data_IF_335087361716
#
_entry.id   IF_335087361716
#
_cell.length_a   1.000
_cell.length_b   1.000
_cell.length_c   1.000
_cell.angle_alpha   90.00
_cell.angle_beta   90.00
_cell.angle_gamma   90.00
#
_symmetry.space_group_name_H-M   'P 1'
#
loop_
_entity.id
_entity.type
_entity.pdbx_description
1 polymer ?
#
# COMPACT_ATOMS: atom_id res chain seq x y z
N UNK A 1 12.34 -21.73 -11.47
CA UNK A 1 12.25 -20.57 -10.36
C UNK A 1 10.87 -19.82 -10.68
N UNK A 2 9.90 -19.92 -9.37
CA UNK A 2 9.26 -19.38 -9.03
C UNK A 2 9.18 -17.99 -9.35
N UNK A 3 8.71 -17.11 -10.08
CA UNK A 3 8.88 -15.81 -10.77
C UNK A 3 7.50 -14.97 -9.46
N UNK A 4 7.50 -15.13 -8.29
CA UNK A 4 6.17 -14.82 -8.13
C UNK A 4 7.09 -13.57 -6.52
N UNK A 5 6.30 -12.55 -5.92
CA UNK A 5 6.95 -11.44 -4.98
C UNK A 5 6.96 -12.45 -3.90
N UNK A 6 6.21 -13.36 -3.35
CA UNK A 6 6.79 -14.37 -2.37
C UNK A 6 8.41 -14.88 -2.58
N UNK A 7 8.82 -14.92 -3.21
CA UNK A 7 9.69 -15.75 -3.68
C UNK A 7 10.77 -14.38 -3.48
N UNK A 8 10.49 -13.74 -4.53
CA UNK A 8 11.70 -12.14 -5.03
C UNK A 8 11.46 -11.25 -3.84
N UNK A 9 10.59 -11.18 -3.37
CA UNK A 9 10.46 -9.96 -2.33
C UNK A 9 10.45 -10.60 -1.24
N UNK A 10 10.83 -11.73 -0.96
CA UNK A 10 10.42 -12.36 0.18
C UNK A 10 10.48 -11.75 1.33
N UNK A 11 11.51 -11.17 2.12
CA UNK A 11 12.41 -10.44 2.92
C UNK A 11 11.73 -9.06 3.12
N UNK A 12 11.55 -8.31 2.22
CA UNK A 12 10.64 -7.42 2.21
C UNK A 12 8.79 -7.49 3.17
N UNK A 13 8.03 -8.83 2.34
CA UNK A 13 7.03 -8.62 2.22
C UNK A 13 7.02 -9.54 3.93
N UNK A 14 8.21 -10.09 3.89
CA UNK A 14 8.00 -11.22 5.38
C UNK A 14 8.24 -10.05 7.14
N UNK A 15 9.09 -9.11 6.63
CA UNK A 15 9.17 -7.34 7.46
C UNK A 15 7.96 -6.95 7.21
N UNK A 16 7.60 -6.33 6.50
CA UNK A 16 5.99 -5.49 6.93
C UNK A 16 5.34 -6.18 7.13
N UNK A 17 5.00 -7.84 7.14
CA UNK A 17 4.22 -8.76 7.52
C UNK A 17 4.28 -8.70 9.15
N UNK A 18 5.22 -8.58 9.50
CA UNK A 18 5.64 -8.76 11.00
C UNK A 18 5.54 -7.65 11.88
N UNK A 19 5.12 -6.61 11.26
CA UNK A 19 4.27 -5.49 12.05
C UNK A 19 2.77 -5.44 11.86
N UNK A 20 2.28 -6.41 11.14
CA UNK A 20 1.17 -6.75 11.23
C UNK A 20 0.66 -8.07 12.22
N UNK A 21 0.58 -8.23 13.02
CA UNK A 21 0.21 -9.39 13.62
C UNK A 21 -1.37 -9.63 14.13
N UNK A 22 -2.07 -8.15 13.73
CA UNK A 22 -3.64 -8.62 13.31
C UNK A 22 -4.20 -9.38 11.95
N UNK A 23 -3.33 -9.56 11.07
CA UNK A 23 -2.89 -10.49 9.64
C UNK A 23 -2.77 -11.60 9.63
N UNK A 24 -2.24 -12.44 10.87
CA UNK A 24 -2.01 -13.59 10.68
C UNK A 24 -3.36 -14.29 10.69
N UNK A 25 -3.69 -15.01 10.01
CA UNK A 25 -4.27 -16.30 9.21
C UNK A 25 -4.73 -15.32 8.33
N UNK A 26 -5.09 -14.62 8.05
CA UNK A 26 -5.50 -13.70 7.11
C UNK A 26 -5.21 -13.73 5.74
N UNK A 27 -5.62 -14.84 4.04
CA UNK A 27 -5.22 -15.40 3.62
C UNK A 27 -4.92 -14.26 2.58
N UNK A 28 -3.89 -13.48 2.17
CA UNK A 28 -3.14 -12.60 1.50
C UNK A 28 -2.38 -13.31 0.40
N UNK A 29 -2.55 -13.13 -0.70
CA UNK A 29 -1.42 -13.46 -1.91
C UNK A 29 -1.27 -11.80 -2.48
N UNK A 30 0.29 -12.15 -2.44
CA UNK A 30 1.55 -11.31 -3.25
C UNK A 30 1.44 -11.61 -4.72
N UNK A 31 1.15 -10.89 -6.28
CA UNK A 31 1.14 -11.05 -7.40
C UNK A 31 1.86 -9.96 -8.06
N UNK A 32 2.68 -10.40 -8.81
CA UNK A 32 3.48 -9.40 -9.58
C UNK A 32 2.30 -9.01 -10.82
N UNK A 33 2.14 -8.13 -11.21
CA UNK A 33 1.50 -7.88 -12.71
C UNK A 33 1.75 -6.45 -13.70
N UNK A 34 2.17 -7.10 -15.08
CA UNK A 34 2.59 -6.04 -15.57
C UNK A 34 1.32 -5.05 -16.16
N UNK A 35 1.38 -4.37 -16.58
CA UNK A 35 0.43 -2.68 -16.75
C UNK A 35 -0.11 -2.15 -15.57
N UNK A 36 0.62 -1.73 -14.65
CA UNK A 36 0.39 -0.92 -13.30
C UNK A 36 0.76 0.39 -14.07
N UNK A 37 0.13 1.03 -14.43
CA UNK A 37 0.16 2.63 -14.90
C UNK A 37 -0.21 3.56 -14.28
N UNK A 38 -1.18 3.45 -13.07
CA UNK A 38 -1.75 4.56 -12.36
C UNK A 38 -0.75 4.40 -10.98
N UNK A 39 -0.51 3.12 -10.79
CA UNK A 39 0.22 2.64 -9.49
C UNK A 39 1.38 1.65 -9.22
N UNK A 40 1.82 2.09 -8.03
CA UNK A 40 3.17 0.96 -8.09
C UNK A 40 2.45 -0.36 -7.56
N UNK A 41 1.68 -0.24 -6.20
CA UNK A 41 1.23 -0.92 -5.77
C UNK A 41 -0.18 -0.85 -5.29
N UNK A 42 -0.89 -2.14 -4.92
CA UNK A 42 -2.53 -2.04 -4.84
C UNK A 42 -3.29 -3.41 -4.11
N UNK A 43 -3.51 -2.78 -2.94
CA UNK A 43 -4.42 -3.95 -1.98
C UNK A 43 -5.86 -3.81 -2.98
N UNK A 44 -6.42 -5.55 -3.08
CA UNK A 44 -7.82 -5.39 -2.61
C UNK A 44 -8.26 -6.82 -2.04
N UNK A 45 -9.68 -6.54 -2.04
CA UNK A 45 -10.49 -8.26 -1.60
C UNK A 45 -10.42 -9.20 -2.75
N UNK A 46 -10.11 -10.17 -2.86
CA UNK A 46 -10.25 -11.33 -3.70
C UNK A 46 -11.53 -11.56 -4.19
N UNK A 47 -12.17 -11.27 -5.55
CA UNK A 47 -13.27 -11.61 -6.38
C UNK A 47 -14.16 -12.01 -5.95
N UNK A 48 -13.85 -13.06 -5.21
CA UNK A 48 -14.84 -14.28 -4.60
C UNK A 48 -14.71 -14.22 -2.58
N UNK A 49 -13.72 -13.14 -2.26
CA UNK A 49 -14.05 -12.96 -1.20
C UNK A 49 -14.96 -11.76 -0.51
N UNK A 50 -15.01 -11.02 -1.95
CA UNK A 50 -16.35 -9.44 -1.66
C UNK A 50 -17.80 -10.16 -1.09
N UNK A 51 -18.16 -11.35 -1.54
CA UNK A 51 -19.08 -12.22 -1.12
C UNK A 51 -19.16 -12.96 0.45
N UNK A 52 -18.37 -13.23 0.98
CA UNK A 52 -17.79 -13.92 1.74
C UNK A 52 -17.82 -12.98 3.48
N UNK A 53 -17.97 -14.14 4.57
CA UNK A 53 -17.95 -13.46 5.55
C UNK A 53 -16.76 -12.76 5.99
N UNK A 54 -16.58 -11.73 6.86
CA UNK A 54 -15.13 -11.36 7.21
C UNK A 54 -14.21 -11.85 7.48
N UNK A 55 -14.04 -13.10 8.64
CA UNK A 55 -12.96 -14.11 9.01
C UNK A 55 -13.36 -15.02 7.38
N UNK A 56 -13.78 -14.93 6.09
CA UNK A 56 -13.13 -15.62 5.17
C UNK A 56 -13.12 -15.22 4.11
N UNK A 57 -12.78 -13.95 4.01
CA UNK A 57 -11.94 -12.79 3.11
C UNK A 57 -10.26 -13.01 2.58
N UNK A 58 -10.15 -13.15 1.72
CA UNK A 58 -8.93 -13.11 1.45
C UNK A 58 -8.55 -11.89 0.03
N UNK A 59 -7.17 -11.65 0.42
CA UNK A 59 -6.60 -10.24 -0.37
C UNK A 59 -6.16 -10.60 -1.32
N UNK A 60 -5.55 -9.93 -2.27
CA UNK A 60 -4.29 -9.89 -2.89
C UNK A 60 -3.77 -8.34 -3.12
N UNK A 61 -2.38 -8.58 -2.84
CA UNK A 61 -1.94 -7.33 -2.90
C UNK A 61 -0.61 -7.49 -4.69
N UNK A 62 -1.34 -6.32 -5.43
CA UNK A 62 -0.92 -6.48 -6.76
C UNK A 62 0.44 -5.51 -6.99
N UNK A 63 1.98 -6.25 -7.70
CA UNK A 63 3.21 -5.61 -7.40
C UNK A 63 3.49 -5.38 -8.69
N UNK A 64 3.64 -3.87 -9.21
CA UNK A 64 3.75 -3.49 -11.15
C UNK A 64 5.51 -4.40 -11.03
N UNK A 65 5.83 -5.30 -11.88
CA UNK A 65 7.16 -5.91 -12.08
C UNK A 65 7.96 -4.32 -12.68
N UNK A 66 7.80 -3.27 -13.12
CA UNK A 66 8.30 -2.20 -13.21
C UNK A 66 8.03 -1.04 -12.70
N UNK A 67 8.60 -0.01 -12.13
CA UNK A 67 8.86 0.84 -11.95
C UNK A 67 8.46 2.11 -13.27
N UNK A 68 7.33 2.60 -13.37
CA UNK A 68 7.16 3.51 -14.72
C UNK A 68 7.42 4.67 -14.56
N UNK A 69 6.67 5.01 -13.09
CA UNK A 69 7.27 6.75 -12.86
C UNK A 69 8.55 7.53 -12.57
N UNK A 70 9.46 6.73 -13.37
CA UNK A 70 10.54 7.90 -13.66
C UNK A 70 10.92 8.37 -15.11
N UNK A 71 11.92 8.42 -15.31
CA UNK A 71 12.10 9.25 -16.99
C UNK A 71 12.37 7.72 -17.40
N UNK A 72 13.22 6.79 -16.64
CA UNK A 72 13.32 5.79 -17.46
C UNK A 72 13.03 4.76 -17.14
N UNK A 73 12.04 3.73 -16.95
CA UNK A 73 11.47 2.54 -16.34
C UNK A 73 12.80 1.38 -15.99
N UNK A 74 12.35 1.27 -14.53
CA UNK A 74 13.14 -0.23 -14.43
C UNK A 74 12.63 -1.53 -13.40
N UNK A 75 13.57 -2.66 -13.52
CA UNK A 75 12.27 -3.28 -12.61
C UNK A 75 12.34 -2.93 -10.97
N UNK A 76 11.25 -3.33 -10.53
CA UNK A 76 10.66 -2.88 -8.98
C UNK A 76 11.63 -3.42 -7.93
N UNK A 77 12.70 -4.63 -8.38
CA UNK A 77 13.22 -5.03 -7.44
C UNK A 77 14.68 -4.25 -7.22
N UNK A 78 14.53 -3.31 -8.10
CA UNK A 78 16.21 -2.22 -8.39
C UNK A 78 15.32 -1.38 -7.10
N UNK A 79 14.13 -1.09 -6.52
CA UNK A 79 13.95 0.44 -5.46
C UNK A 79 14.88 -0.63 -4.01
N UNK A 80 15.25 0.45 -3.24
CA UNK A 80 15.47 0.09 -1.54
C UNK A 80 14.74 -0.50 -1.31
N UNK A 81 15.57 -1.22 -0.50
CA UNK A 81 14.73 -2.73 0.42
C UNK A 81 13.44 -1.91 1.47
N UNK A 82 14.42 -0.89 1.61
CA UNK A 82 12.97 -0.21 3.42
C UNK A 82 11.78 0.63 1.93
N UNK A 83 11.90 1.15 0.82
CA UNK A 83 11.32 2.08 0.74
C UNK A 83 10.01 1.02 -0.08
N UNK A 84 10.58 -0.61 -0.51
CA UNK A 84 9.49 -1.55 -0.67
C UNK A 84 8.65 -2.53 0.37
N UNK A 85 9.46 -2.09 1.41
CA UNK A 85 9.13 -2.36 3.14
C UNK A 85 7.54 -1.61 3.39
N UNK A 86 7.98 0.08 3.14
CA UNK A 86 7.28 0.97 3.61
C UNK A 86 6.01 1.25 2.94
N UNK A 87 6.12 0.75 1.16
CA UNK A 87 5.12 0.61 0.33
C UNK A 87 3.93 -0.64 0.49
N UNK A 88 4.62 -1.87 0.64
CA UNK A 88 3.95 -3.43 1.29
C UNK A 88 3.01 -2.98 2.42
N UNK A 89 3.83 -2.11 3.60
CA UNK A 89 3.15 -1.77 4.75
C UNK A 89 2.15 -1.23 4.76
N UNK A 90 2.14 0.31 3.84
CA UNK A 90 1.15 1.06 3.36
C UNK A 90 -0.30 -0.07 2.76
N UNK A 91 0.32 -0.77 1.84
CA UNK A 91 -0.93 -1.94 0.91
C UNK A 91 -1.66 -2.82 1.84
N UNK A 92 -0.73 -3.23 2.93
CA UNK A 92 -1.30 -4.03 4.93
C UNK A 92 -2.34 -3.22 5.42
N UNK A 93 -1.93 -1.68 5.15
CA UNK A 93 -3.19 -1.01 6.08
C UNK A 93 -4.33 -0.69 5.20
N UNK A 94 -4.01 -0.52 4.52
CA UNK A 94 -5.10 -0.60 3.30
C UNK A 94 -6.14 -1.95 3.98
N UNK A 95 -5.47 -3.20 3.73
CA UNK A 95 -5.97 -4.58 3.79
C UNK A 95 -7.14 -4.63 6.04
N UNK A 96 -6.42 -3.91 6.75
CA UNK A 96 -6.53 -3.20 7.84
C UNK A 96 -7.91 -2.78 8.09
N UNK A 97 -7.76 -1.91 7.03
CA UNK A 97 -9.17 -1.10 6.88
C UNK A 97 -10.63 -1.66 6.55
N UNK A 98 -10.07 -2.54 5.18
CA UNK A 98 -11.36 -3.40 4.61
C UNK A 98 -11.39 -4.74 5.67
N UNK A 99 -10.57 -5.26 6.44
CA UNK A 99 -10.93 -6.18 7.45
C UNK A 99 -11.90 -5.73 8.79
N UNK A 100 -12.05 -4.52 9.04
CA UNK A 100 -13.11 -3.40 9.87
C UNK A 100 -14.26 -3.56 8.95
N UNK A 101 -14.52 -3.64 7.91
CA UNK A 101 -15.74 -3.11 7.19
C UNK A 101 -16.56 -4.34 7.07
N UNK A 102 -17.77 -4.04 7.30
CA UNK A 102 -18.82 -5.26 6.64
C UNK A 102 -19.21 -4.85 5.11
N UNK A 103 -19.80 -6.31 4.91
CA UNK A 103 -20.15 -6.46 3.56
C UNK A 103 -20.58 -4.86 2.71
N UNK A 104 -21.64 -4.23 3.22
CA UNK A 104 -22.36 -3.30 2.68
C UNK A 104 -21.45 -1.70 2.42
N UNK A 105 -20.46 -2.15 3.65
CA UNK A 105 -19.29 -0.46 3.83
C UNK A 105 -18.58 -0.96 2.63
N UNK A 106 -18.11 -2.55 2.42
CA UNK A 106 -17.00 -2.95 1.70
C UNK A 106 -17.24 -2.37 0.16
N UNK A 107 -19.26 -2.59 -0.69
CA UNK A 107 -19.36 -2.35 -1.19
C UNK A 107 -19.44 -0.82 -1.93
N UNK A 108 -20.02 -0.34 -0.77
CA UNK A 108 -19.98 1.42 -0.68
C UNK A 108 -18.53 1.83 -0.71
N UNK A 109 -17.80 1.78 0.02
CA UNK A 109 -16.53 2.00 0.00
C UNK A 109 -15.89 1.99 -1.52
N UNK A 110 -16.27 0.59 -2.17
CA UNK A 110 -15.90 0.56 -4.04
C UNK A 110 -16.09 1.19 -4.80
N UNK A 111 -17.88 1.70 -4.24
CA UNK A 111 -18.41 2.21 -5.25
C UNK A 111 -17.79 3.90 -5.39
N UNK A 112 -17.56 4.24 -3.85
CA UNK A 112 -17.21 6.01 -3.78
C UNK A 112 -15.83 6.25 -4.65
N UNK A 113 -14.84 4.81 -3.82
CA UNK A 113 -13.36 5.52 -4.13
C UNK A 113 -13.37 5.36 -6.01
N UNK A 114 -14.58 4.84 -6.77
CA UNK A 114 -14.03 5.04 -7.92
C UNK A 114 -14.90 6.23 -8.84
N UNK A 115 -15.73 6.81 -7.53
CA UNK A 115 -16.75 8.02 -8.39
C UNK A 115 -15.98 9.22 -7.67
N UNK A 116 -15.59 9.16 -6.65
CA UNK A 116 -14.83 11.02 -5.73
C UNK A 116 -13.43 10.10 -5.43
N UNK A 117 -12.38 11.48 -5.85
CA UNK A 117 -11.58 11.46 -4.83
C UNK A 117 -11.36 12.08 -3.74
N UNK A 118 -12.36 12.83 -2.71
CA UNK A 118 -12.32 12.37 -1.50
C UNK A 118 -12.20 11.20 -0.56
N UNK A 119 -13.02 10.20 -1.59
CA UNK A 119 -12.54 9.19 -0.45
C UNK A 119 -11.44 8.06 -1.31
N UNK A 120 -11.22 8.56 -1.74
CA UNK A 120 -9.62 8.14 -2.38
C UNK A 120 -8.34 8.67 -1.47
N UNK A 121 -8.61 10.10 -1.05
CA UNK A 121 -7.88 10.62 0.17
C UNK A 121 -8.10 9.68 1.43
N UNK A 122 -9.37 9.76 1.61
CA UNK A 122 -9.78 8.71 2.83
C UNK A 122 -8.94 7.65 3.39
N UNK A 123 -8.95 7.15 2.22
CA UNK A 123 -8.32 5.43 1.90
C UNK A 123 -7.48 5.37 1.80
N UNK A 124 -6.21 6.64 1.66
CA UNK A 124 -4.82 6.54 1.68
C UNK A 124 -4.18 7.61 2.57
N UNK A 125 -4.90 8.02 3.85
CA UNK A 125 -4.83 8.68 4.40
C UNK A 125 -5.13 7.67 6.14
N UNK A 126 -6.34 6.60 5.66
CA UNK A 126 -6.15 5.19 6.72
C UNK A 126 -5.50 4.35 6.41
N UNK A 127 -4.59 3.91 5.38
CA UNK A 127 -3.30 3.26 5.40
C UNK A 127 -2.58 4.01 5.77
N UNK A 128 -1.98 4.57 6.00
CA UNK A 128 -0.97 5.44 6.77
C UNK A 128 -1.11 5.72 8.14
N UNK A 129 -2.31 5.72 8.44
CA UNK A 129 -2.50 5.83 9.71
C UNK A 129 -2.47 4.67 10.32
N UNK A 130 -3.02 3.42 9.76
CA UNK A 130 -3.11 1.76 9.71
C UNK A 130 -1.15 1.67 9.87
N UNK A 131 -0.44 1.92 9.34
CA UNK A 131 0.66 1.98 9.31
C UNK A 131 1.78 2.80 10.16
N UNK A 132 1.01 3.55 10.68
CA UNK A 132 1.68 4.42 11.91
C UNK A 132 1.41 3.55 13.21
N UNK A 133 0.35 3.51 13.42
CA UNK A 133 0.04 2.51 14.19
C UNK A 133 0.45 0.85 14.33
N UNK A 134 0.86 0.55 13.67
CA UNK A 134 2.03 -0.37 13.33
C UNK A 134 2.96 -0.51 13.61
N UNK A 135 3.69 0.85 13.78
CA UNK A 135 5.05 1.03 13.70
C UNK A 135 5.97 1.23 12.88
N UNK A 136 5.70 1.22 11.55
CA UNK A 136 5.92 1.84 10.38
C UNK A 136 6.26 2.76 9.73
N UNK A 137 6.24 4.03 10.32
CA UNK A 137 6.73 5.06 10.46
C UNK A 137 8.14 5.73 9.98
N UNK A 138 8.80 4.54 10.23
CA UNK A 138 10.41 5.16 9.73
C UNK A 138 10.51 4.74 7.83
N UNK A 139 9.60 3.64 7.35
CA UNK A 139 9.48 2.97 6.33
C UNK A 139 8.75 4.04 5.69
N UNK A 140 7.53 4.15 6.04
CA UNK A 140 6.67 5.37 5.40
C UNK A 140 7.42 6.73 4.84
N UNK A 141 8.25 7.02 5.50
CA UNK A 141 8.83 8.40 5.77
C UNK A 141 9.62 8.06 4.84
N UNK A 142 10.67 7.37 5.00
CA UNK A 142 11.58 6.53 3.62
C UNK A 142 10.98 6.69 2.26
N UNK A 143 10.13 5.78 2.09
CA UNK A 143 9.28 5.54 0.98
C UNK A 143 9.23 6.90 0.41
N UNK A 144 8.15 7.82 1.37
CA UNK A 144 7.30 8.91 0.76
C UNK A 144 8.66 10.07 0.30
N UNK A 145 9.25 10.21 1.13
CA UNK A 145 10.55 10.90 0.88
C UNK A 145 11.75 10.44 -0.01
N UNK A 146 11.75 9.39 -0.51
CA UNK A 146 12.01 8.73 -1.72
C UNK A 146 11.43 8.98 -3.01
N UNK A 147 9.65 9.37 -2.68
CA UNK A 147 9.26 9.41 -4.24
C UNK A 147 9.27 10.63 -4.39
N UNK A 148 9.27 11.81 -3.42
CA UNK A 148 9.44 13.42 -3.39
C UNK A 148 10.27 13.74 -4.04
N UNK A 149 11.53 13.17 -3.19
CA UNK A 149 13.12 14.02 -3.52
C UNK A 149 13.99 13.23 -4.59
N UNK A 150 13.46 11.90 -5.25
CA UNK A 150 14.23 11.05 -6.23
C UNK A 150 14.49 12.43 -7.56
N UNK A 151 15.39 12.70 -8.05
CA UNK A 151 15.66 13.17 -9.55
C UNK A 151 15.09 12.38 -10.48
N UNK A 152 14.89 11.59 -10.73
CA UNK A 152 14.34 10.46 -11.99
C UNK A 152 12.92 10.21 -11.41
N UNK A 153 12.12 10.54 -10.68
CA UNK A 153 10.53 10.67 -10.64
C UNK A 153 10.41 11.45 -11.94
N UNK A 154 9.26 11.76 -12.21
CA UNK A 154 8.43 12.27 -13.19
C UNK A 154 7.78 13.57 -11.98
N UNK A 155 7.93 14.39 -12.30
CA UNK A 155 7.14 15.94 -11.73
C UNK A 155 5.93 15.28 -12.10
N UNK A 156 4.82 14.85 -12.94
CA UNK A 156 3.70 14.83 -12.65
C UNK A 156 3.23 13.48 -11.89
N UNK A 157 4.34 12.76 -11.68
CA UNK A 157 3.82 11.57 -10.42
C UNK A 157 4.26 12.04 -8.81
N UNK A 158 5.01 13.12 -8.79
CA UNK A 158 5.21 13.89 -7.29
C UNK A 158 4.10 14.54 -7.08
N UNK A 159 3.65 15.87 -7.92
CA UNK A 159 2.75 16.46 -7.75
C UNK A 159 1.45 15.12 -7.59
N UNK A 160 0.77 14.30 -8.02
CA UNK A 160 -0.09 13.53 -7.92
C UNK A 160 0.27 12.48 -6.25
N UNK A 161 1.13 12.73 -5.93
CA UNK A 161 1.46 12.08 -4.28
C UNK A 161 0.94 13.56 -3.32
N UNK A 162 1.26 14.48 -3.23
CA UNK A 162 0.88 15.79 -3.39
C UNK A 162 -0.13 15.52 -2.82
N UNK A 163 -0.90 15.78 -3.59
CA UNK A 163 -2.35 15.93 -4.00
C UNK A 163 -3.26 15.08 -3.01
N UNK A 164 -2.74 13.87 -3.03
CA UNK A 164 -3.94 12.56 -2.21
C UNK A 164 -3.26 11.58 -1.62
N UNK A 165 -1.96 12.20 -1.18
CA UNK A 165 -1.20 11.22 -0.26
C UNK A 165 -0.70 12.15 1.04
N UNK A 166 -0.36 11.61 2.12
CA UNK A 166 0.69 12.52 3.01
C UNK A 166 1.91 12.37 2.99
N UNK A 167 2.20 13.91 3.01
CA UNK A 167 3.41 13.73 3.56
C UNK A 167 4.22 13.52 4.19
N UNK A 168 5.76 13.48 4.31
CA UNK A 168 6.82 12.62 5.55
C UNK A 168 6.25 13.61 6.72
N UNK A 169 5.81 14.80 6.91
CA UNK A 169 5.73 16.10 7.44
C UNK A 169 4.64 15.68 8.56
N UNK A 170 2.97 15.25 7.59
CA UNK A 170 2.30 14.64 7.88
C UNK A 170 1.75 13.23 8.41
N UNK A 171 3.10 12.27 8.56
CA UNK A 171 3.15 11.01 9.40
C UNK A 171 3.54 11.64 10.17
N UNK A 172 4.89 12.61 10.48
CA UNK A 172 5.16 12.60 11.84
C UNK A 172 4.32 13.16 13.00
N UNK A 173 3.23 14.40 12.55
CA UNK A 173 2.05 14.63 12.77
C UNK A 173 1.69 13.47 13.25
N UNK A 174 1.07 12.46 12.39
CA UNK A 174 -0.02 11.04 13.06
C UNK A 174 1.05 10.31 14.22
N UNK A 175 2.40 10.47 13.93
CA UNK A 175 3.26 9.80 14.84
C UNK A 175 2.68 10.48 16.32
N UNK A 176 3.01 11.32 16.27
CA UNK A 176 2.95 12.06 17.11
C UNK A 176 1.05 12.63 18.08
N UNK A 177 0.32 12.45 17.14
CA UNK A 177 -1.16 12.08 17.62
C UNK A 177 -1.50 10.80 18.68
N UNK A 178 -0.30 9.62 17.62
CA UNK A 178 -0.53 7.98 18.48
C UNK A 178 0.14 8.12 19.39
N UNK A 179 1.14 8.84 20.19
CA UNK A 179 1.72 9.06 21.19
C UNK A 179 1.24 9.44 22.12
N UNK A 180 0.45 10.68 22.18
CA UNK A 180 -0.31 11.66 23.12
C UNK A 180 -1.15 10.51 23.95
#
# INVERSE_FOLDING_TARGET
MDYTPSHILKKEIDTALSFYPPLDGVPIKFRFRDNMHRTTMKAQPSFRSFFRRRHCRSYNVYISTTFKHTKQDFPITELPSDVLIGWIGHELGHIMDYEQMSKSQLLRFGFNYLMYDEHFNDSEYTADFYAVCHGMEDYLITTKNYILNHPDIKESYKEKFRNHYLSPDDIIHLVKERDL
#
